data_IF_796531984699
#
_entry.id   IF_796531984699
#
_cell.length_a   1.000
_cell.length_b   1.000
_cell.length_c   1.000
_cell.angle_alpha   90.00
_cell.angle_beta   90.00
_cell.angle_gamma   90.00
#
_symmetry.space_group_name_H-M   'P 1'
#
loop_
_entity.id
_entity.type
_entity.pdbx_description
1 polymer ?
#
# COMPACT_ATOMS: atom_id res chain seq x y z
N UNK A 1 -5.00 17.82 17.87
CA UNK A 1 -5.66 15.98 17.72
C UNK A 1 -6.68 16.18 18.25
N UNK A 2 -7.61 15.59 16.97
CA UNK A 2 -9.27 15.89 17.13
C UNK A 2 -9.92 14.16 17.51
N UNK A 3 -10.55 13.73 18.20
CA UNK A 3 -10.47 12.25 18.62
C UNK A 3 -12.00 12.08 19.06
N UNK A 4 -13.15 11.18 18.15
CA UNK A 4 -14.22 10.77 18.97
C UNK A 4 -14.02 10.10 19.96
N UNK A 5 -14.99 10.35 21.09
CA UNK A 5 -14.99 10.11 22.32
C UNK A 5 -15.48 8.37 22.70
N UNK A 6 -16.50 7.91 21.26
CA UNK A 6 -17.07 6.94 21.03
C UNK A 6 -16.03 5.81 20.81
N UNK A 7 -14.55 5.99 20.07
CA UNK A 7 -13.85 5.29 19.14
C UNK A 7 -13.44 4.53 20.00
N UNK A 8 -13.25 2.80 19.72
CA UNK A 8 -12.91 1.62 20.40
C UNK A 8 -11.92 1.44 19.58
N UNK A 9 -11.33 1.43 18.12
CA UNK A 9 -10.33 1.40 17.52
C UNK A 9 -8.91 1.94 17.69
N UNK A 10 -9.58 3.72 17.95
CA UNK A 10 -7.78 4.70 18.18
C UNK A 10 -8.60 5.12 19.99
N UNK A 11 -8.62 4.36 20.46
CA UNK A 11 -9.07 4.59 21.94
C UNK A 11 -8.52 6.13 22.76
N UNK A 12 -9.33 6.33 23.67
CA UNK A 12 -8.39 7.83 24.34
C UNK A 12 -7.72 7.64 24.70
N UNK A 13 -7.46 6.51 26.07
CA UNK A 13 -6.56 6.30 26.91
C UNK A 13 -5.48 5.30 26.45
N UNK A 14 -5.25 4.58 25.32
CA UNK A 14 -4.76 3.46 24.69
C UNK A 14 -3.94 3.65 24.11
N UNK A 15 -4.02 5.05 23.15
CA UNK A 15 -3.45 5.98 22.08
C UNK A 15 -3.50 7.87 22.15
N UNK A 16 -4.81 8.25 22.31
CA UNK A 16 -4.51 9.63 22.25
C UNK A 16 -3.96 10.42 22.92
N UNK A 17 -4.51 10.00 24.62
CA UNK A 17 -3.81 10.91 25.41
C UNK A 17 -2.22 10.62 25.69
N UNK A 18 -1.64 9.69 25.50
CA UNK A 18 0.09 9.09 25.38
C UNK A 18 0.60 9.94 24.48
N UNK A 19 0.02 9.94 23.30
CA UNK A 19 0.45 10.43 21.85
C UNK A 19 0.50 12.22 22.08
N UNK A 20 -0.80 12.76 22.56
CA UNK A 20 -1.13 14.07 23.23
C UNK A 20 -0.06 14.27 23.97
N UNK A 21 0.28 13.30 25.15
CA UNK A 21 1.26 13.83 26.25
C UNK A 21 2.57 14.31 25.63
N UNK A 22 3.32 13.29 24.64
CA UNK A 22 4.70 12.85 23.97
C UNK A 22 4.84 14.28 22.63
N UNK A 23 3.74 14.98 22.84
CA UNK A 23 3.93 16.26 21.39
C UNK A 23 4.13 17.18 22.18
N UNK A 24 5.16 17.99 22.05
CA UNK A 24 4.83 19.16 22.85
C UNK A 24 3.99 20.28 21.99
N UNK A 25 3.25 21.16 22.80
CA UNK A 25 2.25 22.41 22.33
C UNK A 25 1.18 21.41 21.97
N UNK A 26 0.95 20.00 21.67
CA UNK A 26 -0.01 19.32 21.31
C UNK A 26 -1.52 19.42 22.09
N UNK A 27 -2.66 19.84 21.12
CA UNK A 27 -3.90 19.94 21.96
C UNK A 27 -4.97 18.50 21.35
N UNK A 28 -5.44 18.27 22.63
CA UNK A 28 -6.52 17.00 22.58
C UNK A 28 -7.43 17.48 22.31
N UNK A 29 -8.40 17.63 21.36
CA UNK A 29 -9.88 18.02 21.62
C UNK A 29 -10.86 16.65 21.30
N UNK A 30 -11.71 16.42 21.91
CA UNK A 30 -12.45 15.20 22.32
C UNK A 30 -13.62 15.67 22.03
N UNK A 31 -14.53 15.05 21.10
CA UNK A 31 -16.10 15.19 20.30
C UNK A 31 -16.72 14.48 20.83
N UNK A 32 -18.00 14.34 21.05
CA UNK A 32 -19.38 13.52 22.18
C UNK A 32 -19.35 12.87 20.82
N UNK A 33 -20.49 11.82 20.86
CA UNK A 33 -21.05 11.28 19.85
C UNK A 33 -20.03 11.21 18.40
N UNK A 34 -19.58 10.81 18.81
CA UNK A 34 -18.44 10.61 17.16
C UNK A 34 -17.62 9.23 18.05
N UNK A 35 -17.42 8.63 16.68
CA UNK A 35 -16.63 7.58 16.86
C UNK A 35 -15.12 7.56 15.60
N UNK A 36 -15.07 6.70 15.17
CA UNK A 36 -13.82 6.33 14.97
C UNK A 36 -13.14 7.90 13.31
N UNK A 37 -14.69 8.33 13.10
CA UNK A 37 -14.89 9.35 12.05
C UNK A 37 -15.16 10.71 12.19
N UNK A 38 -14.81 11.21 13.53
CA UNK A 38 -15.40 12.35 13.98
C UNK A 38 -15.60 13.59 12.69
N UNK A 39 -14.77 14.05 11.67
CA UNK A 39 -15.13 14.79 10.91
C UNK A 39 -16.29 14.36 9.83
N UNK A 40 -16.74 12.97 9.62
CA UNK A 40 -17.94 12.32 8.99
C UNK A 40 -18.83 12.77 10.13
N UNK A 41 -19.06 11.91 11.33
CA UNK A 41 -19.98 12.20 12.11
C UNK A 41 -20.33 13.55 13.16
N UNK A 42 -19.03 14.33 12.99
CA UNK A 42 -19.74 15.53 13.82
C UNK A 42 -19.06 17.15 12.69
N UNK A 43 -19.33 17.01 11.84
CA UNK A 43 -18.72 17.79 10.87
C UNK A 43 -18.48 19.46 11.01
N UNK A 44 -20.08 19.86 12.18
CA UNK A 44 -19.66 21.00 12.40
C UNK A 44 -19.05 21.71 13.39
N UNK A 45 -18.68 20.32 14.23
CA UNK A 45 -18.04 20.61 15.69
C UNK A 45 -16.48 20.55 15.27
N UNK A 46 -16.19 19.18 14.41
CA UNK A 46 -14.53 19.19 13.98
C UNK A 46 -14.70 20.81 12.81
N UNK A 47 -15.13 21.07 12.00
CA UNK A 47 -14.76 22.54 11.82
C UNK A 47 -14.88 23.36 12.81
N UNK A 48 -15.16 23.72 13.19
CA UNK A 48 -14.67 24.94 14.39
C UNK A 48 -13.39 24.78 15.42
N UNK A 49 -13.45 23.41 15.45
CA UNK A 49 -12.00 22.77 16.06
C UNK A 49 -10.61 23.62 14.90
N UNK A 50 -10.98 23.11 13.67
CA UNK A 50 -10.08 23.01 12.67
C UNK A 50 -9.65 24.98 12.44
N UNK A 51 -10.71 25.57 13.13
CA UNK A 51 -10.48 26.59 12.56
C UNK A 51 -9.85 27.88 13.62
N UNK A 52 -10.36 27.70 15.09
CA UNK A 52 -9.99 27.34 15.91
C UNK A 52 -7.55 27.06 16.28
N UNK A 53 -7.48 26.32 15.63
CA UNK A 53 -6.14 25.83 15.39
C UNK A 53 -5.58 26.55 14.16
N UNK A 54 -6.29 26.88 13.39
CA UNK A 54 -5.74 27.67 12.23
C UNK A 54 -5.57 29.21 12.59
N UNK A 55 -6.53 29.84 13.34
CA UNK A 55 -5.82 31.26 13.91
C UNK A 55 -5.48 31.22 15.46
N UNK A 56 -4.62 30.07 15.23
CA UNK A 56 -3.63 30.50 16.90
C UNK A 56 -2.17 31.52 16.96
N UNK A 57 -1.49 31.58 17.44
CA UNK A 57 -0.70 32.47 17.61
C UNK A 57 0.06 32.72 16.74
N UNK A 58 0.44 33.64 16.10
CA UNK A 58 2.15 33.75 15.35
C UNK A 58 2.87 33.15 15.16
N UNK A 59 3.44 32.45 14.47
CA UNK A 59 4.39 31.24 13.94
C UNK A 59 6.22 32.44 14.34
N UNK A 60 5.76 33.53 14.10
CA UNK A 60 7.22 34.24 14.42
C UNK A 60 7.48 34.70 15.48
N UNK A 61 6.95 34.40 16.57
CA UNK A 61 6.99 35.06 18.13
C UNK A 61 8.52 33.87 18.66
N UNK A 62 9.03 35.27 19.35
CA UNK A 62 10.61 35.08 19.63
C UNK A 62 10.36 34.37 21.07
N UNK A 63 11.11 33.20 21.24
CA UNK A 63 11.02 32.58 22.46
C UNK A 63 11.11 31.22 22.24
N UNK A 64 10.37 30.42 21.14
CA UNK A 64 10.34 29.04 21.02
C UNK A 64 11.31 28.44 20.92
N UNK A 65 11.05 27.31 21.58
CA UNK A 65 12.85 26.11 21.96
C UNK A 65 12.61 25.46 20.17
N UNK A 66 13.67 25.66 19.78
CA UNK A 66 14.18 24.95 18.56
C UNK A 66 14.72 23.97 19.55
N UNK A 67 13.27 23.05 18.87
CA UNK A 67 13.95 21.21 19.19
C UNK A 67 14.77 20.72 18.23
N UNK A 68 16.43 20.53 18.59
CA UNK A 68 16.98 19.88 17.36
C UNK A 68 16.36 18.84 16.57
N UNK A 69 16.32 18.69 15.23
CA UNK A 69 16.33 17.27 14.97
C UNK A 69 16.92 16.22 15.45
N UNK A 70 17.12 15.44 16.26
CA UNK A 70 17.89 14.16 16.19
C UNK A 70 18.51 13.85 15.06
N UNK A 71 20.21 13.46 15.12
CA UNK A 71 20.73 13.50 14.56
C UNK A 71 20.31 12.06 13.49
N UNK A 72 20.86 11.99 12.30
CA UNK A 72 20.25 10.87 11.25
C UNK A 72 20.62 9.48 12.24
N UNK A 73 19.50 8.56 12.71
CA UNK A 73 20.68 7.21 12.96
C UNK A 73 21.04 6.39 11.61
N UNK A 74 22.16 5.91 12.54
CA UNK A 74 23.00 5.85 11.78
C UNK A 74 22.44 4.56 10.82
N UNK A 75 22.44 4.08 9.60
CA UNK A 75 21.78 3.37 9.12
C UNK A 75 21.68 2.07 9.50
N UNK A 76 20.54 1.46 9.72
CA UNK A 76 20.19 0.47 10.50
C UNK A 76 21.15 -0.82 9.66
N UNK A 77 21.89 -1.55 10.04
CA UNK A 77 22.29 -2.56 9.68
C UNK A 77 21.54 -3.58 8.66
N UNK A 78 21.04 -3.73 7.19
CA UNK A 78 19.95 -3.89 6.75
C UNK A 78 20.20 -5.63 7.11
N UNK A 79 19.32 -6.61 7.24
CA UNK A 79 19.28 -7.42 7.44
C UNK A 79 19.39 -8.29 6.02
N UNK A 80 20.00 -9.43 6.11
CA UNK A 80 19.77 -9.79 4.03
C UNK A 80 18.66 -10.13 3.93
N UNK A 81 18.61 -10.49 2.62
CA UNK A 81 16.95 -10.94 1.94
C UNK A 81 16.69 -11.76 2.45
N UNK A 82 15.59 -12.10 2.90
CA UNK A 82 14.37 -12.81 3.15
C UNK A 82 14.59 -14.15 2.60
N UNK A 83 15.03 -15.01 2.60
CA UNK A 83 15.15 -16.30 1.66
C UNK A 83 13.70 -16.85 1.23
N UNK A 84 12.94 -16.79 2.06
CA UNK A 84 11.41 -17.32 2.06
C UNK A 84 10.78 -16.49 1.14
N UNK A 85 11.10 -15.12 1.53
CA UNK A 85 10.21 -13.89 0.57
C UNK A 85 11.14 -14.06 -0.73
N UNK A 86 11.96 -14.24 -1.18
CA UNK A 86 13.05 -14.75 -2.22
C UNK A 86 12.64 -16.13 -3.22
N UNK A 87 12.04 -16.91 -2.32
CA UNK A 87 11.56 -18.06 -2.86
C UNK A 87 9.99 -17.87 -3.72
N UNK A 88 9.24 -17.18 -2.73
CA UNK A 88 7.96 -16.77 -3.38
C UNK A 88 7.97 -16.02 -3.92
N UNK A 89 9.01 -14.94 -4.52
CA UNK A 89 9.44 -14.16 -5.13
C UNK A 89 9.23 -14.75 -6.59
N UNK A 90 10.18 -15.71 -6.90
CA UNK A 90 10.72 -16.32 -7.88
C UNK A 90 9.79 -17.43 -7.68
N UNK A 91 8.71 -18.12 -7.61
CA UNK A 91 7.28 -18.57 -7.60
C UNK A 91 6.62 -17.53 -8.48
N UNK A 92 6.52 -16.65 -7.99
CA UNK A 92 5.00 -15.31 -8.98
C UNK A 92 6.14 -14.95 -10.04
N UNK A 93 7.15 -14.13 -9.80
CA UNK A 93 7.49 -13.40 -11.03
C UNK A 93 8.30 -14.03 -11.58
N UNK A 94 8.90 -15.27 -11.65
CA UNK A 94 10.11 -16.02 -12.14
C UNK A 94 11.24 -15.82 -12.10
N UNK A 95 12.56 -16.60 -11.98
CA UNK A 95 13.77 -16.99 -11.60
C UNK A 95 14.43 -15.48 -12.69
N UNK A 96 14.28 -15.48 -13.93
CA UNK A 96 14.49 -14.25 -14.91
C UNK A 96 14.26 -13.11 -15.22
N UNK A 97 13.00 -12.71 -13.95
CA UNK A 97 12.60 -11.22 -13.63
C UNK A 97 13.18 -10.90 -12.08
N UNK A 98 13.62 -11.94 -11.54
CA UNK A 98 13.89 -11.42 -10.17
C UNK A 98 15.60 -11.52 -9.98
N UNK A 99 16.22 -12.17 -11.08
CA UNK A 99 16.93 -12.30 -11.18
C UNK A 99 17.65 -10.99 -12.10
N UNK A 100 17.19 -10.41 -13.24
CA UNK A 100 17.50 -9.00 -13.32
C UNK A 100 17.05 -8.05 -12.75
N UNK A 101 16.06 -7.75 -11.53
CA UNK A 101 15.94 -7.03 -10.57
C UNK A 101 17.24 -6.56 -9.63
N UNK A 102 17.44 -8.40 -9.36
CA UNK A 102 18.46 -8.02 -8.33
C UNK A 102 19.86 -7.82 -8.82
N UNK A 103 20.13 -7.74 -10.45
CA UNK A 103 21.11 -7.46 -10.84
C UNK A 103 21.10 -6.20 -11.13
N UNK A 104 20.04 -5.23 -11.41
CA UNK A 104 19.98 -3.92 -11.44
C UNK A 104 19.67 -3.27 -10.33
N UNK A 105 20.05 -4.06 -8.98
CA UNK A 105 20.18 -2.88 -7.99
C UNK A 105 21.24 -2.56 -7.80
N UNK A 106 20.86 -1.11 -6.89
CA UNK A 106 21.74 0.25 -6.87
C UNK A 106 21.64 0.08 -5.48
N UNK A 107 22.77 0.89 -5.09
CA UNK A 107 22.63 1.58 -3.64
C UNK A 107 20.91 2.39 -2.64
N UNK A 108 20.66 2.60 -4.34
CA UNK A 108 19.40 3.81 -4.17
C UNK A 108 17.86 2.59 -4.16
N UNK A 109 18.16 1.40 -4.93
CA UNK A 109 16.85 0.89 -5.19
C UNK A 109 17.14 -0.23 -4.50
N UNK A 110 18.31 -0.69 -3.60
CA UNK A 110 18.47 -1.81 -2.39
C UNK A 110 17.59 -2.38 -1.43
N UNK A 111 17.20 -0.59 -0.70
CA UNK A 111 16.66 -1.08 0.28
C UNK A 111 15.21 -0.91 0.01
N UNK A 112 14.38 -0.48 -1.38
CA UNK A 112 12.94 -1.11 -1.72
C UNK A 112 13.11 -1.98 -2.23
N UNK A 113 13.96 -2.76 -2.91
CA UNK A 113 14.08 -4.40 -3.12
C UNK A 113 13.71 -5.24 -2.20
N UNK A 114 14.29 -4.80 -1.09
CA UNK A 114 14.40 -5.65 0.22
C UNK A 114 13.30 -5.71 1.04
N UNK A 115 13.03 -4.16 1.05
CA UNK A 115 11.54 -4.19 1.81
C UNK A 115 10.34 -4.61 0.65
N UNK A 116 10.31 -4.93 -0.35
CA UNK A 116 9.25 -5.42 -1.01
C UNK A 116 9.42 -6.71 -1.26
N UNK A 117 10.65 -7.36 -1.00
CA UNK A 117 11.03 -9.14 -0.91
C UNK A 117 10.25 -9.45 0.25
N UNK A 118 10.85 -9.13 1.78
CA UNK A 118 10.14 -9.22 2.69
C UNK A 118 8.78 -9.02 2.88
N UNK A 119 8.38 -8.15 2.79
CA UNK A 119 6.90 -7.76 3.25
C UNK A 119 6.09 -8.42 1.94
N UNK A 120 6.06 -8.08 0.94
CA UNK A 120 4.92 -8.19 -0.22
C UNK A 120 4.62 -9.92 -0.36
N UNK A 121 6.26 -10.92 -0.53
CA UNK A 121 6.58 -12.13 -1.09
C UNK A 121 7.07 -12.99 0.39
N UNK A 122 7.27 -12.34 1.13
CA UNK A 122 7.78 -13.20 2.57
C UNK A 122 6.54 -12.78 3.71
N UNK A 123 5.62 -12.03 3.72
CA UNK A 123 4.73 -12.20 4.48
C UNK A 123 3.44 -12.28 3.56
N UNK A 124 2.90 -11.01 3.18
CA UNK A 124 1.39 -11.11 2.44
C UNK A 124 1.38 -12.12 1.74
N UNK A 125 1.87 -12.55 0.42
CA UNK A 125 1.99 -13.68 -0.29
C UNK A 125 1.71 -14.67 0.45
N UNK A 126 2.99 -14.99 1.27
CA UNK A 126 3.11 -16.69 2.03
C UNK A 126 2.14 -17.12 2.99
N UNK A 127 1.24 -15.82 3.20
CA UNK A 127 -0.16 -15.91 4.53
C UNK A 127 -1.07 -17.10 4.11
N UNK A 128 -1.28 -17.87 5.24
CA UNK A 128 -2.70 -18.85 4.82
C UNK A 128 -3.95 -18.03 4.59
N UNK A 129 -5.03 -18.28 4.04
CA UNK A 129 -6.02 -18.33 3.59
C UNK A 129 -6.30 -18.19 2.12
N UNK A 130 -5.58 -17.20 0.76
CA UNK A 130 -6.13 -17.16 0.10
C UNK A 130 -5.42 -18.03 -0.84
N UNK A 131 -5.42 -18.83 -1.66
CA UNK A 131 -4.49 -19.47 -2.54
C UNK A 131 -3.83 -19.08 -3.59
N UNK A 132 -2.43 -18.98 -4.47
CA UNK A 132 -1.50 -18.48 -5.44
C UNK A 132 -2.90 -17.94 -6.30
N UNK A 133 -3.91 -18.87 -6.81
CA UNK A 133 -4.57 -18.44 -8.15
C UNK A 133 -5.93 -17.57 -7.66
N UNK A 134 -6.37 -17.70 -6.73
CA UNK A 134 -7.20 -16.63 -5.85
C UNK A 134 -6.42 -14.90 -5.65
N UNK A 135 -5.15 -14.95 -5.31
CA UNK A 135 -3.88 -14.01 -5.40
C UNK A 135 -3.90 -13.19 -6.43
N UNK A 136 -3.65 -14.08 -7.28
CA UNK A 136 -3.05 -13.59 -8.93
C UNK A 136 -4.88 -13.01 -9.38
N UNK A 137 -5.53 -12.76 -9.10
CA UNK A 137 -7.45 -12.61 -9.21
C UNK A 137 -7.37 -11.42 -9.02
N UNK A 138 -7.14 -11.28 -7.46
CA UNK A 138 -7.02 -9.69 -7.20
C UNK A 138 -6.07 -8.79 -7.44
N UNK A 139 -4.63 -9.28 -7.50
CA UNK A 139 -3.76 -8.45 -8.59
C UNK A 139 -4.17 -7.89 -9.68
N UNK A 140 -4.42 -8.63 -10.19
CA UNK A 140 -5.11 -8.62 -11.73
C UNK A 140 -6.19 -7.30 -11.97
N UNK A 141 -7.17 -7.95 -11.24
CA UNK A 141 -8.29 -6.83 -10.97
C UNK A 141 -7.71 -5.19 -9.97
N UNK A 142 -6.83 -5.73 -9.06
CA UNK A 142 -6.12 -3.98 -8.62
C UNK A 142 -5.45 -3.00 -9.29
N UNK A 143 -4.55 -4.04 -10.12
CA UNK A 143 -3.34 -3.16 -11.23
C UNK A 143 -4.47 -2.79 -12.16
N UNK A 144 -5.63 -3.30 -13.50
CA UNK A 144 -6.75 -2.60 -13.58
C UNK A 144 -7.00 -1.44 -13.29
N UNK A 145 -7.59 -1.87 -11.91
CA UNK A 145 -8.53 -0.36 -11.23
C UNK A 145 -7.19 0.80 -11.16
N UNK A 146 -6.04 0.45 -11.00
CA UNK A 146 -5.42 1.34 -10.48
C UNK A 146 -4.52 2.21 -11.95
N UNK A 147 -5.11 1.43 -13.09
CA UNK A 147 -4.28 1.84 -14.54
C UNK A 147 -2.68 1.21 -14.58
N UNK A 148 -2.48 0.67 -13.64
CA UNK A 148 -0.76 -0.20 -13.61
C UNK A 148 -0.63 -0.68 -14.58
N UNK A 149 -0.62 -0.02 -15.85
CA UNK A 149 0.07 -1.33 -16.84
C UNK A 149 0.99 -1.51 -17.27
N UNK A 150 2.17 -1.00 -16.37
CA UNK A 150 3.61 -1.90 -16.87
C UNK A 150 3.77 -2.48 -16.31
N UNK A 151 3.12 -3.45 -14.96
CA UNK A 151 2.86 -4.21 -14.01
C UNK A 151 2.16 -5.37 -14.88
N UNK A 152 1.11 -5.00 -15.60
CA UNK A 152 0.59 -6.06 -15.94
C UNK A 152 0.68 -7.26 -16.61
N UNK A 153 2.17 -7.15 -17.50
CA UNK A 153 2.16 -8.04 -18.06
C UNK A 153 2.95 -8.95 -17.11
N UNK A 154 3.88 -8.95 -16.11
CA UNK A 154 4.18 -9.66 -15.22
C UNK A 154 3.08 -10.87 -14.56
N UNK A 155 2.75 -9.77 -13.62
CA UNK A 155 1.22 -10.24 -13.28
C UNK A 155 0.39 -11.30 -14.06
N UNK A 156 -0.10 -10.62 -15.37
CA UNK A 156 -0.62 -12.04 -16.53
C UNK A 156 0.45 -13.42 -16.44
N UNK A 157 1.33 -13.08 -16.09
CA UNK A 157 2.45 -13.90 -16.32
C UNK A 157 2.72 -15.00 -15.07
N UNK A 158 2.83 -14.28 -13.93
CA UNK A 158 2.51 -14.57 -12.67
C UNK A 158 0.69 -15.73 -12.72
N UNK A 159 -0.18 -15.22 -12.77
CA UNK A 159 -1.47 -15.46 -12.94
C UNK A 159 -1.23 -17.12 -13.86
N UNK A 160 -0.76 -17.14 -14.88
CA UNK A 160 -0.38 -18.36 -15.66
C UNK A 160 -0.04 -19.24 -14.98
N UNK A 161 1.29 -18.94 -14.11
CA UNK A 161 1.98 -19.77 -13.14
C UNK A 161 1.62 -20.39 -12.37
N UNK A 162 0.29 -19.71 -11.72
CA UNK A 162 -0.65 -20.28 -10.60
C UNK A 162 -1.32 -20.92 -11.08
N UNK A 163 -1.19 -21.27 -12.00
CA UNK A 163 -2.49 -21.76 -13.08
C UNK A 163 -3.96 -22.03 -13.59
N UNK A 164 -3.83 -20.29 -13.39
CA UNK A 164 -5.22 -19.57 -14.47
C UNK A 164 -4.85 -19.45 -15.71
N UNK A 165 -5.73 -19.99 -16.45
CA UNK A 165 -6.24 -20.35 -17.67
C UNK A 165 -5.90 -18.86 -18.50
N UNK A 166 -5.88 -18.31 -19.56
CA UNK A 166 -6.57 -17.22 -20.46
C UNK A 166 -7.88 -16.42 -20.07
N UNK A 167 -8.49 -17.84 -20.33
CA UNK A 167 -9.91 -17.85 -20.42
C UNK A 167 -10.10 -17.22 -18.85
N UNK A 168 -9.91 -17.42 -17.83
CA UNK A 168 -10.10 -17.33 -16.30
C UNK A 168 -9.47 -15.54 -16.33
N UNK A 169 -8.60 -15.49 -16.69
CA UNK A 169 -7.87 -14.14 -16.93
C UNK A 169 -8.53 -13.47 -17.53
N UNK A 170 -9.07 -13.83 -19.20
CA UNK A 170 -10.02 -12.84 -19.63
C UNK A 170 -11.61 -12.27 -18.86
N UNK A 171 -12.07 -13.22 -18.13
CA UNK A 171 -13.09 -13.57 -17.23
C UNK A 171 -12.82 -12.15 -16.02
N UNK A 172 -11.77 -12.38 -15.43
CA UNK A 172 -11.30 -11.14 -14.20
C UNK A 172 -10.96 -9.75 -14.56
N UNK A 173 -10.87 -9.69 -16.21
CA UNK A 173 -10.61 -8.25 -16.96
C UNK A 173 -11.70 -8.01 -16.64
N UNK A 174 -13.04 -8.84 -18.03
CA UNK A 174 -14.69 -8.36 -17.84
C UNK A 174 -14.99 -8.24 -16.34
N UNK A 175 -14.75 -8.83 -15.51
CA UNK A 175 -15.76 -8.84 -14.34
C UNK A 175 -15.49 -6.95 -13.56
N UNK A 176 -13.77 -6.98 -14.02
CA UNK A 176 -13.03 -5.58 -13.70
C UNK A 176 -13.62 -4.31 -14.00
N UNK A 177 -13.91 -4.57 -15.75
CA UNK A 177 -14.36 -3.60 -15.94
C UNK A 177 -15.60 -2.89 -15.66
N UNK A 178 -16.58 -3.84 -15.38
CA UNK A 178 -17.76 -2.98 -14.43
C UNK A 178 -17.61 -2.19 -13.35
N UNK A 179 -16.72 -2.25 -12.84
CA UNK A 179 -16.04 -1.57 -11.25
C UNK A 179 -15.21 -0.49 -11.79
N UNK A 180 -14.04 -0.69 -12.22
CA UNK A 180 -12.95 0.00 -13.18
C UNK A 180 -12.99 0.86 -14.52
N UNK A 181 -14.52 0.52 -15.00
CA UNK A 181 -14.58 0.93 -16.01
C UNK A 181 -14.13 0.82 -17.76
N UNK A 182 -14.42 0.56 -18.83
CA UNK A 182 -14.95 -0.05 -19.78
C UNK A 182 -13.17 0.69 -20.69
N UNK A 183 -12.68 1.61 -20.61
CA UNK A 183 -11.48 2.43 -20.80
C UNK A 183 -10.50 1.39 -20.41
N UNK A 184 -9.88 1.16 -19.02
CA UNK A 184 -9.28 0.55 -17.89
C UNK A 184 -9.04 -1.08 -18.92
N UNK A 185 -10.40 -1.11 -18.78
CA UNK A 185 -10.93 -3.05 -19.34
C UNK A 185 -10.30 -3.09 -20.37
N UNK A 186 -10.48 -1.84 -21.42
CA UNK A 186 -9.82 -2.28 -22.89
C UNK A 186 -8.24 -2.31 -22.91
N UNK A 187 -7.45 -1.42 -22.03
CA UNK A 187 -6.20 -1.52 -22.21
C UNK A 187 -5.99 -2.87 -21.63
N UNK A 188 -6.65 -2.97 -20.19
CA UNK A 188 -5.44 -4.22 -19.78
C UNK A 188 -5.89 -5.66 -20.74
N UNK A 189 -7.04 -5.56 -21.63
CA UNK A 189 -7.68 -7.06 -22.35
C UNK A 189 -6.02 -6.57 -23.49
N UNK A 190 -5.68 -5.74 -24.01
CA UNK A 190 -4.64 -5.42 -25.40
C UNK A 190 -2.97 -5.70 -24.84
N UNK A 191 -2.87 -5.60 -23.46
CA UNK A 191 -1.66 -5.95 -22.18
C UNK A 191 -1.80 -7.35 -22.59
N UNK A 192 -2.69 -7.86 -21.68
CA UNK A 192 -2.81 -9.52 -21.65
C UNK A 192 -2.71 -10.41 -22.82
N UNK A 193 -3.53 -9.58 -24.45
CA UNK A 193 -3.33 -10.16 -25.30
C UNK A 193 -1.85 -10.53 -25.83
N UNK A 194 -1.09 -9.31 -25.93
CA UNK A 194 0.17 -9.16 -26.18
C UNK A 194 0.85 -9.53 -25.61
N UNK A 195 1.09 -9.83 -23.94
CA UNK A 195 1.39 -10.51 -23.50
C UNK A 195 1.54 -12.39 -23.19
N UNK A 196 0.12 -13.05 -23.63
CA UNK A 196 -0.13 -14.11 -23.75
C UNK A 196 0.37 -14.79 -24.78
N UNK A 197 0.24 -14.28 -26.30
CA UNK A 197 0.98 -14.22 -27.35
C UNK A 197 2.05 -14.31 -27.51
N UNK A 198 2.93 -13.51 -27.16
CA UNK A 198 4.77 -13.33 -26.65
C UNK A 198 4.85 -15.27 -26.39
N UNK A 199 4.22 -14.92 -25.29
CA UNK A 199 4.84 -16.50 -24.53
C UNK A 199 3.74 -18.05 -25.33
N UNK A 200 2.91 -17.61 -26.40
CA UNK A 200 2.42 -18.90 -27.36
C UNK A 200 1.42 -19.40 -26.67
N UNK A 201 0.43 -18.62 -26.10
CA UNK A 201 -0.93 -18.92 -25.40
C UNK A 201 -2.07 -18.54 -25.93
N UNK A 202 -1.52 -17.58 -26.78
CA UNK A 202 -3.04 -17.20 -27.78
C UNK A 202 -2.30 -16.88 -29.05
N UNK A 203 -3.23 -16.93 -30.22
CA UNK A 203 -3.14 -16.91 -31.26
C UNK A 203 -2.70 -15.82 -31.65
#
# INVERSE_FOLDING_TARGET
>A
MIAGRDDQATTLDGHLRPLAAAIPEARLAVVSGAAHLAPLERPAEVSALLAELLDGPDPAAPGRPTVPNPDPEPPMSQPPLDEDGLRVRREVLGDAHVDRALADSTPFSAPFQQFVTRTAWGDVWSRPGLDRRARSVATLAALVSLRAEHELPMHVRAAIRHGLTPEEIAETLLHTALYAGLPAANRAFAIAQETLREDGLLE
#
